data_IF_550046971499
#
_entry.id   IF_550046971499
#
_cell.length_a   1.000
_cell.length_b   1.000
_cell.length_c   1.000
_cell.angle_alpha   90.00
_cell.angle_beta   90.00
_cell.angle_gamma   90.00
#
_symmetry.space_group_name_H-M   'P 1'
#
loop_
_entity.id
_entity.type
_entity.pdbx_description
1 polymer ?
#
# COMPACT_ATOMS: atom_id res chain seq x y z
N UNK A 1 4.25 18.70 0.12
CA UNK A 1 5.49 19.47 -0.09
C UNK A 1 6.56 18.77 -0.51
N UNK A 2 7.40 18.97 -1.48
CA UNK A 2 8.51 18.72 -2.25
C UNK A 2 9.57 18.85 -1.33
N UNK A 3 10.92 18.14 -1.49
CA UNK A 3 11.91 17.76 -0.76
C UNK A 3 13.07 17.64 -1.90
N UNK A 4 14.02 18.03 -2.09
CA UNK A 4 14.86 17.93 -2.99
C UNK A 4 16.36 17.78 -3.02
N UNK A 5 17.25 16.52 -2.51
CA UNK A 5 18.61 16.76 -2.48
C UNK A 5 19.31 15.76 -3.39
N UNK A 6 20.28 15.85 -3.27
CA UNK A 6 21.59 14.78 -3.86
C UNK A 6 21.82 13.67 -2.81
N UNK A 7 22.09 13.09 -4.02
CA UNK A 7 22.56 11.56 -2.92
C UNK A 7 24.28 10.93 -3.51
N UNK A 8 24.59 10.51 -3.46
CA UNK A 8 25.99 9.81 -3.95
C UNK A 8 25.78 8.47 -4.14
N UNK A 9 26.11 7.85 -5.72
CA UNK A 9 25.95 6.37 -5.94
C UNK A 9 27.29 5.68 -6.58
N UNK A 10 27.55 4.87 -5.90
CA UNK A 10 28.95 4.33 -6.31
C UNK A 10 30.10 4.15 -5.42
N UNK A 11 30.91 4.10 -5.88
CA UNK A 11 32.35 4.22 -4.71
C UNK A 11 33.73 4.24 -5.73
N UNK A 12 34.33 5.02 -5.13
CA UNK A 12 36.10 5.55 -5.68
C UNK A 12 35.66 6.37 -6.97
N UNK A 13 36.31 6.28 -8.16
CA UNK A 13 36.78 7.34 -9.22
C UNK A 13 34.93 7.00 -9.84
N UNK A 14 34.32 6.02 -9.78
CA UNK A 14 32.85 5.73 -10.18
C UNK A 14 32.08 6.16 -9.34
N UNK A 15 32.16 7.26 -8.61
CA UNK A 15 31.46 7.99 -7.66
C UNK A 15 30.24 8.80 -8.70
N UNK A 16 28.92 9.40 -8.61
CA UNK A 16 27.83 10.03 -9.45
C UNK A 16 27.35 10.32 -8.15
N UNK A 17 26.77 12.35 -8.31
CA UNK A 17 25.11 12.71 -8.19
C UNK A 17 23.99 12.40 -8.57
N UNK A 18 23.06 11.97 -8.08
CA UNK A 18 22.00 12.00 -8.01
C UNK A 18 21.30 12.52 -7.49
N UNK A 19 19.87 13.19 -8.07
CA UNK A 19 19.03 13.72 -7.25
C UNK A 19 17.99 13.17 -7.13
N UNK A 20 17.15 13.15 -5.57
CA UNK A 20 16.11 12.97 -5.11
C UNK A 20 15.03 13.55 -4.76
N UNK A 21 13.86 13.33 -5.53
CA UNK A 21 12.51 14.53 -5.15
C UNK A 21 11.75 13.38 -4.31
N UNK A 22 11.89 14.32 -3.06
CA UNK A 22 10.59 13.39 -2.43
C UNK A 22 9.24 14.05 -2.82
N UNK A 23 7.85 13.19 -2.76
CA UNK A 23 6.61 14.57 -2.83
C UNK A 23 5.50 13.90 -2.30
N UNK A 24 5.29 14.16 -1.25
CA UNK A 24 4.31 14.26 -0.30
C UNK A 24 2.65 14.18 -0.47
N UNK A 25 2.01 13.23 -1.09
CA UNK A 25 0.80 13.05 -2.01
C UNK A 25 -1.12 13.01 -1.17
N UNK A 26 -1.83 13.73 -1.60
CA UNK A 26 -2.25 13.31 -0.63
C UNK A 26 -3.75 14.71 -1.01
N UNK A 27 -5.09 13.73 -1.59
CA UNK A 27 -4.97 12.36 -1.67
C UNK A 27 -4.23 11.65 -2.71
N UNK A 28 -4.11 10.33 -2.86
CA UNK A 28 -3.77 9.69 -3.80
C UNK A 28 -2.78 8.51 -3.59
N UNK A 29 -2.43 7.92 -1.93
CA UNK A 29 -1.35 6.97 -1.85
C UNK A 29 -1.72 5.72 -2.32
N UNK A 30 -1.34 4.72 -2.64
CA UNK A 30 -1.58 3.25 -3.23
C UNK A 30 -2.33 2.90 -2.40
N UNK A 31 -2.90 3.19 -0.98
CA UNK A 31 -4.25 2.40 -0.16
C UNK A 31 -5.13 4.03 -0.30
N UNK A 32 -5.07 4.78 -0.46
CA UNK A 32 -6.10 5.79 -0.48
C UNK A 32 -5.45 6.56 1.08
N UNK A 33 -5.78 8.15 0.38
CA UNK A 33 -5.02 9.06 1.81
C UNK A 33 -3.82 9.67 1.94
N UNK A 34 -2.71 9.72 2.51
CA UNK A 34 -1.73 10.15 2.48
C UNK A 34 -0.59 9.44 2.19
N UNK A 35 0.54 9.81 1.24
CA UNK A 35 1.68 8.99 1.26
C UNK A 35 2.75 9.56 1.00
N UNK A 36 4.10 8.89 0.03
CA UNK A 36 5.43 9.76 0.10
C UNK A 36 6.00 8.75 -0.96
N UNK A 37 6.11 9.41 -2.43
CA UNK A 37 6.68 9.24 -3.56
C UNK A 37 8.04 9.91 -3.70
N UNK A 38 9.06 8.88 -4.16
CA UNK A 38 9.96 9.80 -4.84
C UNK A 38 10.51 9.70 -6.09
N UNK A 39 10.96 10.17 -6.50
CA UNK A 39 11.66 10.74 -7.94
C UNK A 39 13.28 10.70 -7.92
N UNK A 40 13.94 9.60 -9.01
CA UNK A 40 15.43 10.26 -8.69
C UNK A 40 16.04 9.98 -10.39
N UNK A 41 16.70 11.49 -10.61
CA UNK A 41 17.12 12.39 -11.44
C UNK A 41 18.30 12.90 -11.39
N UNK A 42 18.18 14.32 -12.54
CA UNK A 42 19.38 15.25 -12.51
C UNK A 42 18.52 16.44 -12.07
N UNK A 43 19.08 17.43 -11.47
CA UNK A 43 18.76 18.82 -11.35
C UNK A 43 20.05 19.51 -11.66
N UNK A 44 19.59 20.48 -12.81
CA UNK A 44 20.97 22.03 -12.99
C UNK A 44 20.67 23.15 -12.35
N UNK A 45 20.13 22.97 -10.86
CA UNK A 45 19.59 24.56 -10.52
C UNK A 45 18.34 24.75 -10.93
N UNK A 46 17.59 24.66 -11.62
CA UNK A 46 16.02 25.10 -12.14
C UNK A 46 15.26 24.10 -12.68
N UNK A 47 15.91 23.14 -13.15
CA UNK A 47 14.98 22.11 -13.85
C UNK A 47 15.66 20.79 -13.02
N UNK A 48 14.39 20.00 -12.66
CA UNK A 48 14.44 18.57 -12.08
C UNK A 48 14.16 17.81 -13.17
N UNK A 49 15.10 16.73 -13.70
CA UNK A 49 14.27 15.66 -14.48
C UNK A 49 14.41 14.35 -14.03
N UNK A 50 13.53 13.73 -14.25
CA UNK A 50 13.31 12.05 -13.70
C UNK A 50 13.58 11.05 -14.62
N UNK A 51 14.57 10.19 -13.73
CA UNK A 51 15.16 8.83 -14.65
C UNK A 51 14.69 7.76 -14.34
N UNK A 52 13.85 8.00 -13.46
CA UNK A 52 13.08 6.45 -13.16
C UNK A 52 11.50 6.29 -13.27
N UNK A 53 10.99 7.61 -14.28
CA UNK A 53 9.70 7.31 -14.49
C UNK A 53 9.48 6.88 -15.97
N UNK A 54 9.10 5.72 -16.85
CA UNK A 54 8.73 5.21 -17.70
C UNK A 54 7.29 5.96 -17.84
N UNK A 55 7.17 6.09 -19.57
CA UNK A 55 5.73 6.50 -20.03
C UNK A 55 4.95 5.00 -20.02
N UNK A 56 3.81 4.79 -19.13
CA UNK A 56 3.34 3.62 -19.43
C UNK A 56 2.70 3.16 -20.16
N UNK A 57 2.68 2.18 -21.00
CA UNK A 57 1.97 1.38 -22.25
C UNK A 57 0.78 0.17 -21.12
N UNK A 58 -0.43 0.61 -21.49
CA UNK A 58 -1.44 -0.43 -21.05
C UNK A 58 -1.16 -2.12 -21.66
N UNK A 59 -1.52 -3.08 -21.18
CA UNK A 59 -1.73 -4.06 -21.82
C UNK A 59 -2.28 -4.21 -22.94
N UNK A 60 -2.04 -4.85 -24.09
CA UNK A 60 -2.46 -5.22 -25.65
C UNK A 60 -4.02 -6.15 -25.21
N UNK A 61 -4.75 -5.78 -25.54
CA UNK A 61 -6.64 -6.49 -25.14
C UNK A 61 -7.39 -6.00 -26.85
N UNK A 62 -8.30 -6.51 -25.96
CA UNK A 62 -9.72 -6.85 -26.89
C UNK A 62 -10.31 -5.28 -26.29
N UNK A 63 -10.65 -4.35 -26.72
CA UNK A 63 -11.63 -3.12 -26.70
C UNK A 63 -13.05 -4.13 -26.05
N UNK A 64 -13.69 -4.19 -25.20
CA UNK A 64 -15.08 -4.22 -24.87
C UNK A 64 -15.87 -2.92 -25.04
N UNK A 65 -15.38 -1.67 -24.85
CA UNK A 65 -16.45 -0.58 -24.56
C UNK A 65 -15.34 0.42 -24.47
N UNK A 66 -15.54 1.59 -25.74
CA UNK A 66 -14.54 2.75 -25.43
C UNK A 66 -15.41 4.03 -25.04
N UNK A 67 -16.79 3.62 -24.93
CA UNK A 67 -17.80 4.93 -25.09
C UNK A 67 -17.83 6.34 -25.79
N UNK A 68 -17.15 5.79 -26.86
CA UNK A 68 -16.77 7.02 -27.81
C UNK A 68 -18.16 7.73 -28.59
N UNK A 69 -19.00 6.81 -28.20
CA UNK A 69 -20.59 7.10 -29.20
C UNK A 69 -21.49 8.28 -28.34
N UNK A 70 -22.30 8.70 -28.65
CA UNK A 70 -23.31 9.71 -28.12
C UNK A 70 -24.58 8.84 -27.43
N UNK A 71 -24.73 7.80 -27.47
CA UNK A 71 -25.65 6.50 -26.80
C UNK A 71 -24.49 5.80 -26.31
N UNK A 72 -25.30 4.81 -25.37
CA UNK A 72 -24.72 3.36 -24.79
C UNK A 72 -25.23 2.18 -25.47
N UNK A 73 -25.23 2.53 -26.55
CA UNK A 73 -25.67 1.32 -27.73
C UNK A 73 -26.91 0.43 -27.26
N UNK A 74 -26.04 -1.22 -27.21
CA UNK A 74 -26.21 -2.15 -26.26
C UNK A 74 -26.73 -2.58 -24.93
N UNK A 75 -26.22 -1.03 -23.91
CA UNK A 75 -26.45 -1.22 -22.42
C UNK A 75 -27.60 -0.81 -22.15
N UNK A 76 -28.14 -1.31 -21.09
CA UNK A 76 -29.09 -0.48 -21.07
C UNK A 76 -29.22 0.04 -19.38
N UNK A 77 -30.16 1.26 -18.99
CA UNK A 77 -30.28 2.36 -17.74
C UNK A 77 -31.25 2.22 -17.01
N UNK A 78 -31.09 2.48 -16.09
CA UNK A 78 -32.62 2.47 -15.15
C UNK A 78 -32.31 3.69 -14.39
N UNK A 79 -33.06 4.34 -13.91
CA UNK A 79 -33.04 5.67 -12.98
C UNK A 79 -32.17 6.59 -14.42
N UNK A 80 -31.81 7.57 -13.56
CA UNK A 80 -31.46 9.07 -13.92
C UNK A 80 -30.08 8.87 -13.98
N UNK A 81 -29.38 8.57 -13.33
CA UNK A 81 -27.54 8.33 -13.23
C UNK A 81 -27.05 8.68 -14.48
N UNK A 82 -27.22 8.07 -15.09
CA UNK A 82 -26.41 7.88 -16.65
C UNK A 82 -26.79 8.78 -17.98
N UNK A 83 -28.29 9.12 -17.81
CA UNK A 83 -28.22 10.06 -18.75
C UNK A 83 -29.25 9.09 -20.57
N UNK A 84 -28.84 10.10 -21.07
CA UNK A 84 -28.97 9.25 -22.29
C UNK A 84 -27.59 8.61 -23.17
N UNK A 85 -26.54 8.82 -22.55
CA UNK A 85 -24.72 8.47 -23.34
C UNK A 85 -23.81 8.94 -22.56
N UNK A 86 -22.90 8.45 -23.40
CA UNK A 86 -21.67 9.01 -22.05
C UNK A 86 -21.24 10.64 -22.29
N UNK A 87 -20.72 11.73 -21.46
CA UNK A 87 -20.45 12.38 -21.16
C UNK A 87 -19.32 13.19 -22.19
N UNK A 88 -19.09 14.56 -22.94
CA UNK A 88 -17.55 14.79 -23.29
C UNK A 88 -16.89 15.43 -22.26
N UNK A 89 -16.25 14.56 -21.11
CA UNK A 89 -15.97 15.29 -19.74
C UNK A 89 -16.64 15.30 -18.31
N UNK A 90 -16.04 16.86 -17.85
CA UNK A 90 -17.07 17.11 -16.64
C UNK A 90 -18.27 17.64 -17.00
N UNK A 91 -19.97 17.37 -15.98
CA UNK A 91 -20.85 17.80 -16.43
C UNK A 91 -20.99 18.74 -15.27
N UNK A 92 -21.82 20.09 -15.04
CA UNK A 92 -21.95 20.83 -14.57
C UNK A 92 -22.13 21.07 -12.83
N UNK A 93 -21.01 21.39 -12.51
CA UNK A 93 -21.01 21.28 -10.76
C UNK A 93 -19.66 19.98 -10.21
N UNK A 94 -19.07 20.10 -11.20
CA UNK A 94 -18.25 19.07 -11.24
C UNK A 94 -16.51 19.08 -11.49
N UNK A 95 -15.67 18.75 -10.92
CA UNK A 95 -14.15 19.00 -11.16
C UNK A 95 -13.48 18.49 -12.75
N UNK A 96 -12.74 19.03 -13.38
CA UNK A 96 -11.90 18.54 -14.32
C UNK A 96 -11.69 16.79 -14.58
N UNK A 97 -12.26 16.32 -14.70
CA UNK A 97 -12.10 15.05 -15.59
C UNK A 97 -10.86 14.65 -16.28
N UNK A 98 -9.55 14.67 -15.20
CA UNK A 98 -8.16 13.81 -16.29
C UNK A 98 -8.14 12.42 -16.50
N UNK A 99 -7.21 11.87 -17.47
CA UNK A 99 -6.85 10.40 -17.92
C UNK A 99 -7.97 9.64 -18.44
N UNK A 100 -9.38 10.60 -19.10
CA UNK A 100 -9.95 9.65 -19.66
C UNK A 100 -9.11 9.30 -21.12
N UNK A 101 -9.82 8.28 -22.04
CA UNK A 101 -9.06 7.93 -23.37
C UNK A 101 -10.15 8.01 -24.11
N UNK A 102 -9.89 8.91 -25.14
CA UNK A 102 -10.79 9.75 -26.24
C UNK A 102 -11.15 10.71 -25.74
N UNK A 103 -12.72 11.02 -26.40
CA UNK A 103 -13.16 12.40 -26.26
C UNK A 103 -14.42 11.83 -25.01
N UNK A 104 -14.80 10.67 -24.83
CA UNK A 104 -16.15 10.66 -24.09
C UNK A 104 -15.69 9.56 -23.16
N UNK A 105 -17.11 9.46 -22.18
CA UNK A 105 -17.02 8.48 -20.83
C UNK A 105 -18.41 8.60 -20.03
N UNK A 106 -18.47 7.36 -19.27
CA UNK A 106 -19.75 7.00 -18.78
C UNK A 106 -19.28 8.02 -17.46
N UNK A 107 -20.52 8.81 -16.86
CA UNK A 107 -20.33 9.66 -15.86
C UNK A 107 -21.58 9.41 -15.41
N UNK A 108 -21.59 8.67 -13.97
CA UNK A 108 -23.04 8.58 -13.01
C UNK A 108 -23.85 9.92 -12.63
N UNK A 109 -23.32 11.51 -13.12
CA UNK A 109 -23.58 12.71 -12.50
C UNK A 109 -24.54 13.38 -13.43
N UNK A 110 -25.21 12.44 -14.14
CA UNK A 110 -26.60 13.04 -15.03
C UNK A 110 -27.92 12.66 -14.24
N UNK A 111 -28.78 13.72 -14.36
CA UNK A 111 -28.71 14.99 -14.73
C UNK A 111 -27.92 16.25 -13.72
N UNK A 112 -27.63 15.30 -12.36
CA UNK A 112 -27.26 15.82 -11.52
C UNK A 112 -26.91 15.11 -10.45
N UNK A 113 -26.10 15.60 -9.32
CA UNK A 113 -24.98 14.75 -8.51
C UNK A 113 -26.02 13.81 -7.47
N UNK A 114 -27.61 13.89 -7.32
CA UNK A 114 -28.34 12.98 -6.43
C UNK A 114 -29.04 12.11 -7.19
N UNK A 115 -28.73 12.61 -8.42
CA UNK A 115 -29.56 11.17 -9.60
C UNK A 115 -28.67 9.81 -9.41
N UNK A 116 -29.51 8.69 -9.20
CA UNK A 116 -29.64 7.35 -9.01
C UNK A 116 -30.32 6.44 -10.08
N UNK A 117 -29.01 5.62 -10.54
CA UNK A 117 -29.27 4.30 -11.63
C UNK A 117 -28.42 3.39 -11.71
N UNK A 118 -28.35 2.55 -12.72
CA UNK A 118 -27.39 1.81 -13.38
C UNK A 118 -27.22 1.87 -14.85
N UNK A 119 -26.09 1.13 -15.12
CA UNK A 119 -25.73 1.03 -16.10
C UNK A 119 -24.87 -0.14 -16.45
N UNK A 120 -26.20 -0.97 -17.70
CA UNK A 120 -25.62 -2.79 -17.26
C UNK A 120 -25.28 -3.15 -19.18
N UNK A 121 -24.01 -3.53 -19.25
CA UNK A 121 -23.61 -4.48 -20.29
C UNK A 121 -24.46 -5.41 -20.90
N UNK A 122 -24.28 -5.67 -22.17
CA UNK A 122 -25.00 -6.83 -22.74
C UNK A 122 -23.92 -7.74 -21.88
N UNK A 123 -24.40 -9.08 -22.06
CA UNK A 123 -23.85 -10.27 -21.35
C UNK A 123 -22.63 -10.73 -22.62
N UNK A 124 -21.53 -11.48 -22.05
CA UNK A 124 -20.41 -11.25 -22.43
C UNK A 124 -19.75 -12.89 -22.07
N UNK A 125 -18.98 -13.75 -22.51
CA UNK A 125 -18.30 -14.42 -22.11
C UNK A 125 -16.99 -14.64 -21.46
N UNK A 126 -16.40 -14.64 -20.33
CA UNK A 126 -15.05 -14.19 -19.82
C UNK A 126 -14.61 -14.99 -21.01
N UNK A 127 -13.24 -14.68 -21.92
CA UNK A 127 -11.98 -15.74 -22.37
C UNK A 127 -10.76 -15.29 -21.95
N UNK A 128 -10.44 -14.08 -21.24
CA UNK A 128 -8.88 -13.54 -20.82
C UNK A 128 -9.29 -13.65 -19.25
N UNK A 129 -7.83 -13.25 -19.03
CA UNK A 129 -7.56 -13.29 -17.44
C UNK A 129 -7.86 -12.29 -17.00
N UNK A 130 -8.35 -11.02 -17.25
CA UNK A 130 -8.11 -9.66 -16.88
C UNK A 130 -9.13 -8.83 -17.87
N UNK A 131 -10.46 -8.22 -16.63
CA UNK A 131 -11.15 -6.64 -17.19
C UNK A 131 -9.83 -6.06 -16.95
N UNK A 132 -9.45 -5.13 -17.74
CA UNK A 132 -9.12 -3.77 -17.34
C UNK A 132 -9.70 -2.73 -17.64
N UNK A 133 -9.88 -1.45 -16.90
CA UNK A 133 -10.94 -0.28 -17.25
C UNK A 133 -10.49 0.72 -16.63
N UNK A 134 -10.33 2.18 -17.03
CA UNK A 134 -10.30 3.31 -16.29
C UNK A 134 -11.53 3.60 -15.58
N UNK A 135 -11.38 3.96 -14.41
CA UNK A 135 -12.50 4.41 -13.19
C UNK A 135 -11.60 5.13 -12.52
N UNK A 136 -13.16 6.44 -11.71
CA UNK A 136 -12.78 7.49 -11.37
C UNK A 136 -13.74 7.36 -10.49
N UNK A 137 -14.21 8.70 -9.86
CA UNK A 137 -15.22 9.26 -8.77
C UNK A 137 -15.02 8.88 -7.61
N UNK A 138 -15.98 8.70 -6.99
CA UNK A 138 -16.19 8.62 -5.50
C UNK A 138 -15.73 6.81 -4.96
N UNK A 139 -14.87 7.15 -4.48
CA UNK A 139 -14.60 5.69 -3.23
C UNK A 139 -15.54 5.96 -1.48
N UNK A 140 -16.59 5.57 -2.03
CA UNK A 140 -17.89 5.72 -1.11
C UNK A 140 -17.25 3.77 -0.19
N UNK A 141 -16.99 4.05 1.48
CA UNK A 141 -16.29 3.17 2.11
C UNK A 141 -16.85 1.79 1.96
N UNK A 142 -16.77 0.67 1.55
CA UNK A 142 -17.52 -0.77 1.48
C UNK A 142 -17.37 -1.17 3.05
N UNK A 143 -18.36 -0.74 3.60
CA UNK A 143 -18.64 -1.26 5.29
C UNK A 143 -18.87 -2.82 4.88
N UNK A 144 -18.24 -4.06 5.98
CA UNK A 144 -18.65 -4.77 6.30
C UNK A 144 -19.85 -5.38 6.07
N UNK A 145 -20.83 -5.65 4.41
CA UNK A 145 -22.82 -5.97 4.48
C UNK A 145 -23.21 -4.64 4.26
N UNK A 146 -21.87 -3.21 4.00
CA UNK A 146 -23.16 -2.64 3.24
C UNK A 146 -22.95 -2.69 1.35
N UNK A 147 -23.43 -2.46 0.65
CA UNK A 147 -23.59 -2.33 -0.78
C UNK A 147 -23.01 -0.77 -0.93
N UNK A 148 -21.67 -0.86 -1.75
CA UNK A 148 -21.47 0.29 -1.78
C UNK A 148 -22.00 1.37 -2.79
N UNK A 149 -22.29 2.94 -2.93
CA UNK A 149 -23.54 3.60 -3.07
C UNK A 149 -22.96 3.84 -4.78
N UNK A 150 -21.84 3.42 -5.43
CA UNK A 150 -20.75 4.39 -6.47
C UNK A 150 -20.17 3.04 -6.75
N UNK A 151 -20.12 2.08 -7.42
CA UNK A 151 -19.66 1.43 -8.01
C UNK A 151 -19.46 0.77 -9.60
N UNK A 152 -18.45 0.12 -10.11
CA UNK A 152 -18.32 -1.03 -11.09
C UNK A 152 -18.61 -2.59 -10.97
N UNK A 153 -19.13 -3.11 -10.89
CA UNK A 153 -19.16 -4.30 -10.90
C UNK A 153 -19.56 -5.31 -11.65
N UNK A 154 -18.54 -6.71 -11.40
CA UNK A 154 -18.76 -7.72 -12.72
C UNK A 154 -19.82 -8.73 -11.78
N UNK A 155 -20.86 -8.98 -12.65
CA UNK A 155 -22.26 -9.90 -12.24
C UNK A 155 -21.78 -11.74 -12.73
N UNK A 156 -21.97 -12.52 -12.17
CA UNK A 156 -22.21 -13.88 -13.18
C UNK A 156 -23.80 -14.32 -12.58
N UNK A 157 -24.67 -14.41 -13.23
CA UNK A 157 -26.35 -14.98 -12.74
C UNK A 157 -26.99 -13.70 -12.19
N UNK A 158 -26.64 -12.57 -11.94
CA UNK A 158 -27.36 -11.83 -11.75
C UNK A 158 -26.46 -11.11 -10.12
N UNK A 159 -25.31 -11.88 -9.65
CA UNK A 159 -24.30 -12.15 -8.62
C UNK A 159 -23.20 -10.75 -8.82
N UNK A 160 -22.85 -10.40 -7.76
CA UNK A 160 -21.60 -9.47 -8.07
C UNK A 160 -20.97 -10.26 -7.45
N UNK A 161 -19.84 -10.32 -8.15
CA UNK A 161 -18.28 -11.55 -8.11
C UNK A 161 -16.99 -10.70 -7.92
N UNK A 162 -16.80 -9.45 -8.68
CA UNK A 162 -16.34 -8.50 -8.38
C UNK A 162 -16.53 -7.15 -8.30
N UNK A 163 -15.59 -6.23 -8.07
CA UNK A 163 -16.66 -4.71 -7.72
C UNK A 163 -15.52 -3.42 -7.53
N UNK A 164 -15.42 -2.66 -8.15
CA UNK A 164 -14.55 -1.80 -7.86
C UNK A 164 -15.22 -0.36 -8.01
N UNK A 165 -14.33 1.00 -7.07
CA UNK A 165 -15.18 2.21 -6.69
C UNK A 165 -14.02 2.97 -7.59
N UNK A 166 -14.08 4.36 -7.10
CA UNK A 166 -13.54 5.50 -7.50
C UNK A 166 -12.30 5.53 -6.21
N UNK A 167 -11.65 6.90 -6.81
CA UNK A 167 -10.89 7.53 -5.68
C UNK A 167 -10.86 8.42 -4.90
N UNK A 168 -12.10 8.94 -4.48
CA UNK A 168 -12.16 10.05 -4.41
C UNK A 168 -11.85 11.32 -5.75
N UNK A 169 -11.41 10.87 -6.64
CA UNK A 169 -11.09 11.74 -7.38
C UNK A 169 -11.50 11.80 -8.96
N UNK A 170 -11.79 12.37 -9.50
CA UNK A 170 -12.01 12.79 -10.87
C UNK A 170 -10.55 12.76 -11.88
N UNK A 171 -9.53 12.42 -11.45
CA UNK A 171 -8.42 11.86 -11.98
C UNK A 171 -8.39 9.91 -12.16
N UNK A 172 -9.19 10.12 -13.27
CA UNK A 172 -9.22 8.33 -13.20
C UNK A 172 -7.82 7.58 -14.18
N UNK A 173 -7.83 6.30 -13.63
CA UNK A 173 -6.67 5.51 -13.80
C UNK A 173 -7.34 4.19 -14.23
N UNK A 174 -5.89 3.07 -13.79
CA UNK A 174 -6.56 2.00 -14.74
C UNK A 174 -6.98 0.70 -13.43
N UNK A 175 -7.78 0.25 -13.25
CA UNK A 175 -8.37 -0.82 -12.61
C UNK A 175 -8.24 -1.96 -13.15
N UNK A 176 -8.17 -3.23 -12.53
CA UNK A 176 -8.09 -4.72 -13.17
C UNK A 176 -9.12 -5.56 -12.32
N UNK A 177 -10.01 -6.45 -12.42
CA UNK A 177 -10.71 -7.51 -12.03
C UNK A 177 -9.66 -8.93 -12.76
N UNK A 178 -9.19 -9.45 -11.66
CA UNK A 178 -9.03 -10.92 -11.85
C UNK A 178 -10.07 -11.68 -11.92
N UNK A 179 -9.68 -12.06 -13.61
CA UNK A 179 -11.22 -13.14 -13.84
C UNK A 179 -10.91 -14.21 -14.23
N UNK A 180 -9.47 -14.89 -13.63
CA UNK A 180 -8.67 -16.42 -14.28
C UNK A 180 -9.46 -17.54 -13.27
N UNK A 181 -10.59 -17.02 -12.42
CA UNK A 181 -11.61 -18.52 -12.27
C UNK A 181 -12.64 -18.12 -12.29
N UNK A 182 -13.02 -17.24 -13.74
CA UNK A 182 -14.38 -16.79 -14.01
C UNK A 182 -14.59 -17.37 -15.24
N UNK A 183 -13.31 -17.66 -15.85
CA UNK A 183 -12.81 -18.12 -17.46
C UNK A 183 -14.27 -18.94 -17.65
N UNK A 184 -14.77 -19.15 -19.04
CA UNK A 184 -15.64 -19.83 -20.01
C UNK A 184 -17.49 -19.55 -18.86
N UNK A 185 -17.30 -18.79 -17.88
CA UNK A 185 -18.75 -18.02 -17.46
C UNK A 185 -19.13 -16.89 -18.00
N UNK A 186 -20.28 -16.97 -18.34
CA UNK A 186 -20.91 -15.37 -18.95
C UNK A 186 -21.24 -14.24 -17.74
N UNK A 187 -20.83 -13.59 -18.00
CA UNK A 187 -21.01 -12.36 -17.04
C UNK A 187 -21.64 -10.81 -17.92
N UNK A 188 -22.12 -9.64 -16.88
CA UNK A 188 -22.22 -8.61 -17.32
C UNK A 188 -20.92 -7.95 -16.42
N UNK A 189 -21.34 -6.40 -16.84
CA UNK A 189 -20.37 -5.55 -15.89
C UNK A 189 -21.72 -4.64 -15.99
N UNK A 190 -21.97 -4.19 -14.61
CA UNK A 190 -22.88 -3.11 -14.25
C UNK A 190 -22.41 -1.94 -13.20
N UNK A 191 -22.50 -0.54 -13.48
CA UNK A 191 -22.37 0.44 -12.59
C UNK A 191 -23.16 0.52 -12.26
N UNK A 192 -23.67 0.97 -10.69
CA UNK A 192 -24.11 1.38 -9.83
C UNK A 192 -24.24 2.47 -9.37
N UNK A 193 -24.78 3.77 -9.52
CA UNK A 193 -24.92 4.61 -8.72
C UNK A 193 -26.25 4.61 -7.98
N UNK A 194 -26.18 4.86 -5.88
CA UNK A 194 -27.56 4.87 -5.39
C UNK A 194 -27.02 6.05 -4.58
N UNK A 195 -26.51 7.15 -4.34
CA UNK A 195 -25.59 7.93 -3.62
C UNK A 195 -26.98 9.37 -3.90
N UNK A 196 -27.78 9.40 -3.41
CA UNK A 196 -28.80 10.28 -3.34
C UNK A 196 -28.31 11.29 -2.52
N UNK A 197 -27.46 11.75 -1.79
CA UNK A 197 -27.02 12.24 -1.34
C UNK A 197 -26.26 13.39 -1.74
N UNK A 198 -26.23 13.15 -3.29
CA UNK A 198 -24.71 14.02 -4.24
C UNK A 198 -23.42 13.77 -4.28
N UNK A 199 -22.77 12.96 -2.69
CA UNK A 199 -21.95 12.93 -2.86
C UNK A 199 -20.92 11.88 -3.86
N UNK A 200 -22.10 11.28 -4.45
CA UNK A 200 -21.37 9.89 -4.83
C UNK A 200 -21.26 9.91 -6.93
N UNK A 201 -20.68 9.55 -7.28
CA UNK A 201 -20.61 9.37 -8.87
C UNK A 201 -19.11 8.13 -9.10
N UNK A 202 -19.94 7.42 -9.98
CA UNK A 202 -18.63 6.54 -10.42
C UNK A 202 -18.60 6.88 -12.16
N UNK A 203 -17.56 7.11 -12.44
CA UNK A 203 -16.54 7.25 -13.66
C UNK A 203 -15.79 5.95 -14.47
N UNK A 204 -16.21 5.49 -15.67
CA UNK A 204 -15.89 4.75 -16.31
C UNK A 204 -15.22 4.81 -17.60
N UNK A 205 -14.12 4.10 -18.02
CA UNK A 205 -13.90 4.45 -19.90
C UNK A 205 -13.05 3.23 -19.85
N UNK A 206 -12.90 3.36 -20.99
CA UNK A 206 -12.35 1.39 -21.81
C UNK A 206 -11.62 0.57 -20.77
N UNK A 207 -12.82 -0.58 -21.05
CA UNK A 207 -13.04 -1.49 -20.93
C UNK A 207 -12.30 -2.06 -22.10
N UNK A 208 -11.65 -3.18 -21.70
CA UNK A 208 -9.98 -3.92 -22.44
C UNK A 208 -10.01 -5.62 -21.55
N UNK A 209 -10.72 -6.51 -22.34
CA UNK A 209 -9.66 -7.80 -22.15
C UNK A 209 -8.68 -7.96 -22.50
N UNK A 210 -7.97 -8.43 -21.57
CA UNK A 210 -6.53 -9.05 -21.27
C UNK A 210 -5.78 -10.27 -20.99
N UNK A 211 -4.93 -10.86 -21.41
CA UNK A 211 -4.02 -11.48 -20.24
C UNK A 211 -3.43 -11.15 -19.84
N UNK A 212 -3.00 -10.07 -19.14
CA UNK A 212 -2.06 -9.34 -18.09
C UNK A 212 -2.80 -8.00 -17.41
N UNK A 213 -2.83 -7.70 -16.41
CA UNK A 213 -3.64 -6.69 -15.40
C UNK A 213 -3.24 -5.22 -16.46
N UNK A 214 -3.70 -4.37 -16.41
CA UNK A 214 -3.26 -3.23 -16.05
C UNK A 214 -2.86 -2.73 -14.63
N UNK A 215 -1.90 -2.20 -14.80
CA UNK A 215 -1.47 -1.19 -13.59
C UNK A 215 -1.33 0.58 -13.38
N UNK A 216 -2.08 0.88 -12.79
CA UNK A 216 -2.50 2.01 -11.83
C UNK A 216 -1.35 2.81 -11.67
N UNK A 217 -1.25 4.31 -11.69
CA UNK A 217 -0.24 5.20 -11.49
C UNK A 217 -0.07 4.43 -10.20
N UNK A 218 -0.52 4.67 -9.27
CA UNK A 218 -0.40 4.17 -7.66
C UNK A 218 0.61 2.98 -7.82
N UNK A 219 0.58 1.94 -8.41
CA UNK A 219 0.76 0.50 -8.30
C UNK A 219 2.63 0.72 -8.90
N UNK A 220 2.00 1.67 -9.87
CA UNK A 220 3.67 1.94 -10.96
C UNK A 220 4.82 2.69 -10.18
N UNK A 221 4.08 4.17 -9.30
CA UNK A 221 4.81 4.87 -8.58
C UNK A 221 5.84 4.26 -7.66
N UNK A 222 7.41 5.22 -7.31
CA UNK A 222 8.23 4.65 -6.69
C UNK A 222 7.79 5.11 -5.10
N UNK A 223 7.19 4.74 -4.37
CA UNK A 223 6.89 4.59 -2.82
C UNK A 223 8.21 4.52 -2.18
N UNK A 224 7.99 6.23 -1.38
CA UNK A 224 9.60 5.59 0.08
C UNK A 224 9.07 4.93 0.80
N UNK A 225 7.74 4.92 0.98
CA UNK A 225 6.97 3.63 2.12
C UNK A 225 5.78 2.91 1.18
N UNK A 226 5.54 2.17 1.73
CA UNK A 226 4.49 1.07 1.69
C UNK A 226 3.32 0.78 2.21
N UNK A 227 3.81 1.30 3.67
CA UNK A 227 2.76 1.05 4.49
C UNK A 227 2.10 2.59 3.96
N UNK A 228 1.12 2.37 5.21
CA UNK A 228 -0.19 3.43 5.06
C UNK A 228 0.11 4.42 6.11
N UNK A 229 1.18 4.61 6.93
CA UNK A 229 1.11 5.78 7.94
C UNK A 229 2.64 6.54 8.10
N UNK A 230 2.68 6.98 6.72
CA UNK A 230 3.86 7.54 6.53
C UNK A 230 3.92 8.88 5.38
N UNK A 231 4.18 10.12 5.99
CA UNK A 231 3.32 11.46 5.03
C UNK A 231 4.31 12.36 5.77
N UNK A 232 4.40 13.48 4.94
CA UNK A 232 5.24 15.12 5.26
C UNK A 232 6.33 14.67 5.78
N UNK A 233 7.20 13.99 5.40
CA UNK A 233 8.45 13.29 5.70
C UNK A 233 9.28 14.27 4.82
N UNK A 234 10.65 14.72 5.58
CA UNK A 234 11.49 15.99 5.01
C UNK A 234 12.82 14.82 5.57
N UNK A 235 13.87 15.77 4.70
CA UNK A 235 15.35 15.50 4.94
C UNK A 235 15.83 16.41 5.92
N UNK A 236 17.12 16.29 7.03
CA UNK A 236 17.63 16.77 7.64
C UNK A 236 19.00 17.40 6.89
N UNK A 237 19.01 18.88 6.45
CA UNK A 237 20.39 19.27 6.02
C UNK A 237 21.57 19.54 7.25
N UNK A 238 22.81 19.50 6.67
CA UNK A 238 23.98 19.62 7.04
C UNK A 238 24.24 18.69 7.97
N UNK A 239 23.76 17.41 8.14
CA UNK A 239 24.46 16.25 8.98
C UNK A 239 25.61 16.11 9.00
N UNK A 240 26.45 16.38 10.00
CA UNK A 240 28.05 16.88 9.84
C UNK A 240 28.89 15.58 9.23
N UNK A 241 28.20 14.33 9.07
CA UNK A 241 28.95 13.12 8.82
C UNK A 241 28.38 12.86 6.97
N UNK A 242 27.65 13.99 6.86
CA UNK A 242 27.16 13.69 5.16
C UNK A 242 26.23 12.85 5.03
N UNK A 243 25.81 12.61 5.93
CA UNK A 243 24.35 11.26 5.72
C UNK A 243 23.41 11.85 5.50
N UNK A 244 22.26 11.66 4.75
CA UNK A 244 20.85 12.30 4.17
C UNK A 244 20.14 11.13 5.50
N UNK A 245 19.13 12.22 6.07
CA UNK A 245 17.94 11.50 7.47
C UNK A 245 16.97 12.52 6.92
N UNK A 246 16.03 11.28 7.32
CA UNK A 246 14.72 11.43 7.14
C UNK A 246 13.87 11.19 8.24
N UNK A 247 13.09 11.55 8.54
CA UNK A 247 12.14 11.89 9.22
C UNK A 247 10.19 11.95 8.69
N UNK A 248 9.33 11.01 8.80
CA UNK A 248 8.35 11.42 8.31
C UNK A 248 7.19 11.30 9.55
N UNK A 249 6.31 11.52 9.57
CA UNK A 249 4.77 12.01 10.06
C UNK A 249 3.79 10.34 10.21
N UNK A 250 3.62 9.85 10.89
CA UNK A 250 3.38 8.52 11.66
C UNK A 250 1.93 8.85 11.16
N UNK A 251 1.02 8.52 10.64
CA UNK A 251 -0.36 8.69 10.26
C UNK A 251 -0.68 9.01 8.79
N UNK A 252 -2.59 8.78 8.57
CA UNK A 252 -2.73 9.19 7.36
C UNK A 252 -4.15 10.28 7.49
N UNK A 253 -4.35 10.81 6.55
CA UNK A 253 -5.44 11.86 6.70
C UNK A 253 -6.53 11.11 6.50
N UNK A 254 -6.65 9.94 5.90
CA UNK A 254 -8.00 9.33 6.09
C UNK A 254 -8.41 9.17 7.12
N UNK A 255 -7.58 8.95 8.37
CA UNK A 255 -8.16 8.41 9.98
C UNK A 255 -7.56 8.90 10.97
N UNK A 256 -6.79 9.95 10.92
CA UNK A 256 -5.90 10.98 11.39
C UNK A 256 -6.61 11.30 12.95
N UNK A 257 -8.20 11.82 12.62
CA UNK A 257 -8.86 12.55 13.06
C UNK A 257 -9.63 11.75 14.10
N UNK A 258 -9.55 10.51 14.21
CA UNK A 258 -10.39 9.26 14.41
C UNK A 258 -9.46 8.41 15.42
N UNK A 259 -8.27 8.34 15.27
CA UNK A 259 -7.62 7.54 15.80
C UNK A 259 -7.74 7.03 17.59
N UNK A 260 -7.73 6.12 17.81
CA UNK A 260 -7.70 5.99 19.69
C UNK A 260 -7.26 6.34 20.54
N UNK A 261 -6.10 7.86 20.15
CA UNK A 261 -5.46 8.10 20.98
C UNK A 261 -5.30 9.62 22.09
N UNK A 262 -4.72 9.76 23.60
CA UNK A 262 -5.22 11.31 23.99
C UNK A 262 -4.41 11.25 24.61
N UNK A 263 -3.54 12.52 24.92
CA UNK A 263 -4.28 13.12 24.59
C UNK A 263 -3.83 14.07 23.36
N UNK A 264 -2.24 13.62 22.59
CA UNK A 264 -1.75 13.65 21.12
C UNK A 264 -2.54 13.00 20.58
N UNK A 265 -2.44 13.03 19.42
CA UNK A 265 -2.42 11.87 17.97
C UNK A 265 -1.58 12.04 16.99
N UNK A 266 -0.89 10.57 16.65
CA UNK A 266 -0.37 10.54 15.42
C UNK A 266 1.52 10.19 16.40
N UNK A 267 2.38 10.44 15.51
CA UNK A 267 3.80 10.43 16.21
C UNK A 267 4.44 10.56 14.87
N UNK A 268 6.22 10.57 15.32
CA UNK A 268 7.11 10.71 14.22
C UNK A 268 7.93 9.34 13.87
N UNK A 269 8.22 8.97 12.91
CA UNK A 269 8.78 7.55 12.58
C UNK A 269 10.53 7.83 13.20
N UNK A 270 10.79 6.43 13.34
CA UNK A 270 12.18 6.60 13.82
C UNK A 270 13.23 7.25 12.35
N UNK A 271 14.08 7.62 12.67
CA UNK A 271 14.65 8.41 11.78
C UNK A 271 15.22 7.64 11.10
N UNK A 272 15.43 7.67 9.63
CA UNK A 272 16.07 7.14 8.42
C UNK A 272 17.49 7.14 7.74
N UNK A 273 18.49 7.00 7.74
CA UNK A 273 19.61 6.94 6.47
C UNK A 273 18.97 6.85 4.88
N UNK A 274 19.11 7.59 4.48
CA UNK A 274 19.41 7.28 2.79
C UNK A 274 19.90 7.00 2.08
N UNK A 275 20.13 6.19 1.00
CA UNK A 275 20.67 5.95 0.35
C UNK A 275 20.38 5.75 -1.26
N UNK A 276 21.22 5.29 -1.47
CA UNK A 276 20.93 5.29 -3.84
C UNK A 276 21.57 3.73 -4.31
N UNK A 277 21.27 2.61 -4.14
CA UNK A 277 21.28 1.68 -4.52
C UNK A 277 21.27 1.01 -6.18
N UNK A 278 21.54 0.32 -7.08
CA UNK A 278 21.36 -0.19 -7.98
C UNK A 278 20.66 -2.37 -7.76
N UNK A 279 19.28 -1.73 -7.75
CA UNK A 279 19.00 -3.01 -8.34
C UNK A 279 18.19 -3.47 -8.83
N UNK A 280 18.24 -4.83 -9.35
CA UNK A 280 17.29 -5.10 -10.70
C UNK A 280 18.05 -4.45 -11.66
N UNK A 281 19.13 -3.62 -11.95
CA UNK A 281 19.82 -2.80 -13.07
C UNK A 281 18.92 -1.65 -12.66
N UNK A 282 18.31 -1.30 -11.92
CA UNK A 282 17.69 0.23 -11.46
C UNK A 282 17.90 0.50 -10.25
N UNK A 283 18.18 2.02 -10.49
CA UNK A 283 18.41 3.06 -9.50
C UNK A 283 17.15 2.95 -8.32
N UNK A 284 17.45 2.71 -7.22
CA UNK A 284 15.95 2.45 -6.22
C UNK A 284 17.12 3.52 -4.79
N UNK A 285 15.65 4.18 -4.37
CA UNK A 285 15.78 4.77 -2.82
C UNK A 285 16.57 3.65 -1.63
N UNK A 286 17.07 3.63 -0.93
CA UNK A 286 16.88 2.56 0.26
C UNK A 286 16.81 3.36 1.49
N UNK A 287 16.68 2.74 2.81
CA UNK A 287 16.35 3.50 3.84
C UNK A 287 16.61 2.21 4.72
N UNK A 288 17.33 2.83 5.73
CA UNK A 288 17.82 2.16 7.07
C UNK A 288 17.61 3.23 7.81
N UNK A 289 16.94 2.28 9.27
CA UNK A 289 16.94 3.29 10.82
C UNK A 289 18.39 3.66 10.75
N UNK A 290 18.62 4.72 11.74
CA UNK A 290 20.01 5.15 12.16
C UNK A 290 20.65 4.51 12.82
N UNK A 291 21.94 3.90 12.95
CA UNK A 291 22.89 3.17 13.94
C UNK A 291 22.14 3.66 15.62
N UNK A 292 22.24 5.10 15.65
CA UNK A 292 22.30 5.69 16.82
C UNK A 292 20.85 5.02 17.85
N UNK A 293 19.71 4.20 16.97
CA UNK A 293 19.21 3.26 17.99
C UNK A 293 19.47 2.35 18.31
N UNK A 294 20.86 1.51 18.25
CA UNK A 294 21.09 0.32 18.61
C UNK A 294 21.90 0.74 19.78
N UNK A 295 22.10 2.02 20.41
CA UNK A 295 22.46 2.35 22.13
C UNK A 295 21.08 1.92 22.74
N UNK A 296 19.87 2.26 22.15
CA UNK A 296 18.98 1.71 23.13
C UNK A 296 18.27 0.14 23.49
N UNK A 297 19.14 -0.85 22.63
CA UNK A 297 19.39 -2.22 22.48
C UNK A 297 19.55 -2.39 23.83
N UNK A 298 18.81 -2.95 24.98
CA UNK A 298 19.00 -4.11 25.93
C UNK A 298 20.14 -5.41 25.94
N UNK A 299 20.43 -5.43 26.48
CA UNK A 299 21.41 -6.79 26.76
C UNK A 299 21.30 -7.49 28.11
N UNK A 300 21.16 -8.82 27.60
CA UNK A 300 21.75 -9.16 26.58
C UNK A 300 20.18 -9.68 25.55
N UNK A 301 20.77 -9.93 24.28
CA UNK A 301 19.87 -9.96 23.12
C UNK A 301 18.84 -11.54 23.27
N UNK A 302 17.78 -11.52 22.80
CA UNK A 302 17.17 -13.32 22.61
C UNK A 302 17.51 -13.32 21.22
N UNK A 303 18.39 -14.69 21.35
CA UNK A 303 18.69 -15.12 19.82
C UNK A 303 17.54 -16.62 19.95
N UNK A 304 17.26 -16.87 18.64
CA UNK A 304 16.68 -17.98 17.99
C UNK A 304 17.17 -18.03 16.36
N UNK A 305 17.63 -20.13 16.44
CA UNK A 305 18.54 -20.22 15.19
C UNK A 305 18.09 -21.49 15.01
N UNK A 306 17.70 -21.44 13.84
CA UNK A 306 17.45 -22.86 13.10
C UNK A 306 15.90 -23.60 13.33
N UNK A 307 15.04 -21.94 13.41
CA UNK A 307 13.66 -22.34 13.89
C UNK A 307 12.75 -22.87 12.53
N UNK A 308 12.79 -24.17 12.08
CA UNK A 308 11.68 -24.90 11.28
C UNK A 308 10.40 -24.69 11.39
N UNK A 309 8.99 -23.99 10.82
CA UNK A 309 7.71 -24.31 11.33
C UNK A 309 7.32 -24.42 10.14
N UNK A 310 6.39 -25.04 10.08
CA UNK A 310 5.24 -26.00 9.00
C UNK A 310 3.81 -25.80 9.62
N UNK A 311 3.58 -25.63 8.34
CA UNK A 311 2.05 -25.52 8.35
C UNK A 311 1.37 -24.88 9.57
N UNK A 312 2.04 -24.36 10.46
CA UNK A 312 1.60 -23.55 11.83
C UNK A 312 1.95 -22.29 12.35
N UNK A 313 1.76 -21.55 13.16
CA UNK A 313 2.41 -20.50 14.06
C UNK A 313 3.06 -21.52 15.40
N UNK A 314 4.05 -20.62 15.73
CA UNK A 314 4.92 -20.79 17.09
C UNK A 314 5.21 -19.84 18.02
N UNK A 315 4.46 -19.88 18.99
CA UNK A 315 5.41 -18.50 19.81
C UNK A 315 6.95 -18.92 20.28
N UNK A 316 6.96 -17.69 20.45
CA UNK A 316 8.78 -17.36 20.55
C UNK A 316 8.54 -17.34 22.52
N UNK A 317 9.53 -18.17 23.24
CA UNK A 317 9.04 -17.89 24.48
C UNK A 317 10.26 -17.04 24.97
N UNK A 318 10.52 -16.64 26.55
CA UNK A 318 11.34 -16.46 27.50
C UNK A 318 11.18 -14.98 27.20
N UNK A 319 11.59 -14.33 28.10
CA UNK A 319 11.60 -12.46 28.79
C UNK A 319 12.04 -11.92 27.48
N UNK A 320 12.93 -12.33 26.33
CA UNK A 320 13.10 -11.43 25.65
C UNK A 320 12.77 -11.51 24.35
N UNK A 321 11.93 -12.56 24.57
CA UNK A 321 10.95 -12.75 22.70
C UNK A 321 9.36 -12.42 23.24
N UNK A 322 9.63 -11.33 24.03
CA UNK A 322 8.32 -10.49 24.18
C UNK A 322 8.22 -9.14 24.67
N UNK A 323 7.20 -8.44 23.98
CA UNK A 323 6.94 -6.90 24.59
C UNK A 323 6.61 -5.91 23.35
N UNK A 324 6.21 -4.85 23.49
CA UNK A 324 6.00 -4.09 22.97
C UNK A 324 6.88 -2.67 22.10
N UNK A 325 8.26 -2.67 22.66
CA UNK A 325 9.65 -1.88 22.37
C UNK A 325 10.20 -3.39 21.66
N UNK A 326 10.57 -3.38 20.83
CA UNK A 326 11.44 -4.27 20.28
C UNK A 326 12.67 -3.85 18.63
N UNK A 327 13.55 -4.36 18.94
CA UNK A 327 13.96 -3.77 17.16
C UNK A 327 14.61 -5.87 17.07
N UNK A 328 14.44 -6.15 16.24
CA UNK A 328 14.18 -7.76 15.69
C UNK A 328 14.70 -7.61 14.60
N UNK A 329 15.75 -8.06 14.16
CA UNK A 329 16.73 -8.75 12.90
C UNK A 329 16.28 -9.87 12.59
N UNK A 330 15.54 -10.76 11.58
CA UNK A 330 15.77 -11.61 11.51
C UNK A 330 15.84 -12.16 9.86
N UNK A 331 16.57 -13.50 9.39
CA UNK A 331 16.68 -13.92 8.24
C UNK A 331 15.46 -15.40 8.42
N UNK A 332 14.95 -15.40 7.13
CA UNK A 332 14.65 -16.47 6.82
C UNK A 332 14.92 -17.00 5.58
N UNK A 333 14.49 -18.51 5.59
CA UNK A 333 14.43 -19.46 4.56
C UNK A 333 13.03 -19.96 4.15
N UNK A 334 12.70 -19.63 2.99
CA UNK A 334 11.49 -19.56 2.59
C UNK A 334 10.68 -21.15 2.46
N UNK A 335 12.03 -21.79 1.95
CA UNK A 335 11.39 -23.43 1.91
C UNK A 335 10.78 -23.57 1.30
N UNK A 336 9.69 -24.48 1.57
CA UNK A 336 8.30 -24.72 0.74
C UNK A 336 7.21 -24.32 0.92
N UNK A 337 6.96 -22.88 1.93
CA UNK A 337 5.82 -22.42 2.47
C UNK A 337 6.08 -21.42 1.24
N UNK A 338 3.95 -21.36 1.41
CA UNK A 338 3.88 -20.44 0.40
C UNK A 338 3.38 -19.45 1.13
N UNK A 339 3.02 -18.92 1.98
CA UNK A 339 3.15 -18.17 3.01
C UNK A 339 3.96 -18.13 4.64
N UNK A 340 4.85 -17.04 4.99
CA UNK A 340 5.75 -17.53 6.03
C UNK A 340 6.30 -15.70 6.67
N UNK A 341 6.72 -16.14 8.17
CA UNK A 341 6.72 -14.49 8.75
C UNK A 341 6.57 -14.26 10.12
N UNK A 342 6.66 -13.04 10.39
CA UNK A 342 5.75 -12.83 12.12
C UNK A 342 4.91 -12.46 12.16
N UNK A 343 4.40 -12.77 13.43
CA UNK A 343 3.09 -12.26 14.59
C UNK A 343 3.81 -11.43 15.23
N UNK A 344 3.48 -10.17 15.04
CA UNK A 344 4.01 -9.45 16.73
C UNK A 344 2.18 -8.69 17.13
N UNK A 345 2.84 -8.26 18.19
CA UNK A 345 1.66 -7.92 19.30
C UNK A 345 0.75 -8.95 18.91
N UNK A 346 1.29 -10.08 18.90
CA UNK A 346 -0.11 -11.07 19.54
C UNK A 346 -0.52 -11.18 20.98
N UNK A 347 -1.31 -11.35 20.53
CA UNK A 347 -2.72 -11.57 22.27
C UNK A 347 -4.00 -12.43 22.00
N UNK A 348 -4.89 -12.33 23.15
CA UNK A 348 -6.11 -13.09 22.77
C UNK A 348 -6.62 -12.19 21.39
N UNK A 349 -7.05 -13.06 20.53
CA UNK A 349 -8.17 -12.60 19.06
C UNK A 349 -7.23 -11.58 18.30
N UNK A 350 -6.20 -10.64 18.40
CA UNK A 350 -5.43 -10.05 17.98
C UNK A 350 -3.80 -10.34 17.38
N UNK A 351 -3.35 -9.97 16.58
CA UNK A 351 -2.06 -9.72 15.89
C UNK A 351 -1.87 -9.08 14.77
N UNK A 352 -0.79 -8.41 14.30
CA UNK A 352 -0.24 -7.74 13.25
C UNK A 352 0.79 -8.69 12.80
N UNK A 353 0.39 -9.32 11.56
CA UNK A 353 1.23 -10.33 10.52
C UNK A 353 2.03 -9.59 9.57
N UNK A 354 3.66 -9.63 9.47
CA UNK A 354 3.97 -9.54 8.96
C UNK A 354 4.77 -10.27 8.07
N UNK A 355 4.45 -10.79 6.80
CA UNK A 355 4.18 -12.23 5.86
C UNK A 355 5.36 -11.81 4.72
N UNK A 356 5.52 -12.79 4.00
CA UNK A 356 5.93 -13.05 2.86
C UNK A 356 5.03 -14.22 2.03
N UNK A 357 4.35 -13.79 1.15
CA UNK A 357 3.77 -14.41 0.05
C UNK A 357 4.58 -15.36 -1.11
N UNK A 358 4.94 -16.25 -1.60
CA UNK A 358 6.23 -16.39 -2.29
C UNK A 358 5.61 -16.96 -3.78
N UNK A 359 3.68 -17.42 -3.75
CA UNK A 359 3.48 -16.94 -5.14
C UNK A 359 3.28 -15.74 -5.60
N UNK A 360 3.21 -14.89 -5.12
CA UNK A 360 3.18 -13.48 -5.32
C UNK A 360 4.16 -12.58 -5.33
N UNK A 361 5.43 -13.02 -4.93
CA UNK A 361 6.28 -12.88 -4.53
C UNK A 361 6.24 -10.94 -4.08
N UNK A 362 5.40 -10.71 -3.13
CA UNK A 362 5.33 -10.40 -2.31
C UNK A 362 5.38 -10.22 -0.63
N UNK A 363 6.06 -8.85 0.00
CA UNK A 363 5.93 -8.80 1.22
C UNK A 363 4.73 -7.82 1.51
N UNK A 364 3.64 -8.29 2.85
CA UNK A 364 2.79 -7.50 3.16
C UNK A 364 2.68 -7.39 4.59
N UNK A 365 1.84 -6.37 5.16
CA UNK A 365 1.43 -6.36 6.82
C UNK A 365 -0.05 -6.54 6.77
N UNK A 366 -0.67 -7.08 7.29
CA UNK A 366 -2.12 -7.33 7.86
C UNK A 366 -2.28 -6.95 9.27
N UNK A 367 -2.81 -5.81 9.50
CA UNK A 367 -3.31 -4.98 10.44
C UNK A 367 -4.90 -5.18 10.80
N UNK A 368 -5.71 -6.01 10.20
CA UNK A 368 -6.82 -6.47 9.83
C UNK A 368 -7.13 -6.30 11.16
N UNK A 369 -6.52 -7.52 12.19
CA UNK A 369 -6.54 -7.86 13.72
C UNK A 369 -5.91 -7.46 14.88
N UNK A 370 -4.56 -6.09 14.48
CA UNK A 370 -4.50 -5.46 14.66
C UNK A 370 -5.12 -4.24 16.25
N UNK A 371 -5.51 -5.08 17.07
CA UNK A 371 -6.50 -4.68 18.15
C UNK A 371 -7.28 -3.70 17.71
N UNK A 372 -7.76 -2.55 18.58
CA UNK A 372 -8.91 -1.97 18.37
C UNK A 372 -8.73 -0.82 16.72
N UNK A 373 -9.58 -1.94 16.07
CA UNK A 373 -9.22 -1.54 14.58
C UNK A 373 -10.71 -1.03 13.67
N UNK A 374 -11.48 -1.07 14.86
CA UNK A 374 -13.16 -0.10 14.57
C UNK A 374 -13.45 0.97 14.35
N UNK A 375 -12.43 1.77 14.46
CA UNK A 375 -12.77 3.01 15.10
C UNK A 375 -12.83 4.26 13.58
N UNK A 376 -12.40 3.25 12.74
CA UNK A 376 -12.49 4.02 10.96
C UNK A 376 -12.33 2.74 10.22
N UNK A 377 -13.50 2.91 9.72
CA UNK A 377 -14.03 1.83 8.02
C UNK A 377 -12.91 1.55 7.69
N UNK A 378 -11.95 2.77 6.97
CA UNK A 378 -10.78 2.27 5.88
C UNK A 378 -9.70 2.12 7.01
N UNK A 379 -9.39 1.86 8.47
CA UNK A 379 -8.45 1.48 9.48
C UNK A 379 -7.91 0.21 8.91
N UNK A 380 -8.80 -0.89 9.46
CA UNK A 380 -8.36 -2.22 8.99
C UNK A 380 -8.16 -2.35 7.43
N UNK A 381 -6.75 -2.85 7.25
CA UNK A 381 -6.00 -3.25 6.42
C UNK A 381 -4.68 -4.07 5.66
N UNK A 382 -4.59 -4.27 4.54
CA UNK A 382 -3.51 -5.14 4.11
C UNK A 382 -2.54 -4.25 3.20
N UNK A 383 -1.62 -4.09 3.91
CA UNK A 383 -0.22 -3.49 3.11
C UNK A 383 0.77 -4.25 2.31
N UNK A 384 1.10 -4.15 1.08
CA UNK A 384 1.52 -5.21 0.36
C UNK A 384 2.47 -4.10 -0.44
N UNK A 385 3.79 -4.97 -1.01
CA UNK A 385 5.31 -4.32 -1.53
C UNK A 385 5.62 -5.76 -2.49
N UNK A 386 6.01 -5.65 -3.40
CA UNK A 386 6.70 -6.47 -5.08
C UNK A 386 8.18 -6.39 -3.98
N UNK A 387 8.39 -7.61 -3.71
CA UNK A 387 9.86 -7.95 -2.83
C UNK A 387 10.09 -9.63 -3.38
N UNK A 388 11.16 -9.50 -4.56
CA UNK A 388 11.57 -10.65 -5.15
C UNK A 388 12.58 -11.18 -4.13
N UNK A 389 12.71 -12.56 -3.73
CA UNK A 389 13.49 -12.86 -2.66
C UNK A 389 14.89 -13.18 -3.91
N UNK A 390 16.28 -13.11 -3.17
CA UNK A 390 17.59 -14.05 -3.90
C UNK A 390 16.92 -15.36 -4.30
N UNK A 391 18.18 -15.93 -5.04
CA UNK A 391 17.84 -17.11 -5.35
C UNK A 391 18.33 -18.29 -4.77
N UNK A 392 18.67 -17.70 -3.47
CA UNK A 392 18.77 -18.45 -2.04
C UNK A 392 17.52 -18.32 -0.93
N UNK A 393 16.62 -17.75 -1.64
CA UNK A 393 14.78 -18.08 -1.36
C UNK A 393 15.11 -17.30 0.48
N UNK A 394 16.05 -16.18 0.41
CA UNK A 394 16.09 -15.87 1.55
C UNK A 394 15.68 -14.85 1.99
N UNK A 395 14.67 -14.23 2.91
CA UNK A 395 14.35 -12.67 3.20
C UNK A 395 14.83 -12.16 4.57
N UNK A 396 15.29 -11.20 4.30
CA UNK A 396 15.99 -10.55 5.59
C UNK A 396 14.87 -9.29 6.24
N UNK A 397 14.62 -8.87 7.00
CA UNK A 397 13.88 -7.70 7.53
C UNK A 397 14.61 -7.34 9.09
N UNK A 398 14.38 -6.38 8.95
CA UNK A 398 14.35 -5.22 10.62
C UNK A 398 13.14 -5.03 10.96
N UNK A 399 12.70 -5.39 12.33
CA UNK A 399 11.59 -4.93 12.57
C UNK A 399 11.30 -3.77 13.71
N UNK A 400 11.24 -2.85 13.49
CA UNK A 400 10.93 -1.94 14.89
C UNK A 400 9.80 -2.23 15.47
N UNK A 401 9.27 -1.84 17.06
CA UNK A 401 8.37 -2.04 17.38
C UNK A 401 8.36 -0.54 18.62
N UNK A 402 7.16 0.00 18.64
CA UNK A 402 7.27 0.99 19.95
C UNK A 402 6.01 1.19 20.34
N UNK A 403 5.15 0.95 21.26
CA UNK A 403 3.91 0.90 21.74
C UNK A 403 2.49 0.48 20.78
N UNK A 404 2.59 1.39 19.28
CA UNK A 404 1.60 1.04 18.48
C UNK A 404 2.18 1.42 17.38
N UNK A 405 3.36 1.50 17.04
CA UNK A 405 4.21 1.32 15.96
C UNK A 405 5.27 -0.28 15.14
N UNK A 406 4.92 -0.12 14.13
CA UNK A 406 5.60 -0.83 13.48
C UNK A 406 6.16 -0.87 12.00
N UNK A 407 7.31 -0.49 11.76
CA UNK A 407 8.59 -0.07 10.94
C UNK A 407 9.07 -1.28 10.63
N UNK A 408 8.63 -1.82 9.02
CA UNK A 408 9.76 -2.63 8.52
C UNK A 408 10.35 -2.30 7.44
N UNK A 409 11.96 -3.41 7.75
CA UNK A 409 12.86 -2.82 6.68
C UNK A 409 13.38 -3.59 5.93
N UNK A 410 12.81 -4.02 4.98
CA UNK A 410 13.49 -5.54 3.83
C UNK A 410 14.47 -5.17 3.47
N UNK A 411 15.06 -6.28 2.85
CA UNK A 411 16.06 -6.35 2.22
C UNK A 411 16.91 -5.59 2.36
N UNK A 412 17.29 -4.84 3.24
CA UNK A 412 18.32 -4.19 3.83
C UNK A 412 17.92 -3.18 3.71
N UNK A 413 16.07 -2.84 3.15
CA UNK A 413 15.71 -1.45 3.78
C UNK A 413 15.11 -0.79 2.03
N UNK A 414 15.16 -2.05 0.84
CA UNK A 414 14.47 -1.71 0.06
C UNK A 414 12.96 -1.71 -0.14
N UNK A 415 12.94 -2.27 1.03
CA UNK A 415 11.18 -2.00 0.67
C UNK A 415 10.88 -2.16 2.05
N UNK A 416 10.20 -0.60 2.38
CA UNK A 416 10.36 -0.06 3.84
C UNK A 416 8.12 0.17 4.18
N UNK A 417 8.02 -0.48 5.02
CA UNK A 417 6.72 -0.61 5.95
C UNK A 417 6.20 0.22 7.25
N UNK A 418 6.14 1.50 7.48
CA UNK A 418 4.98 1.90 8.78
C UNK A 418 4.03 1.97 8.53
N UNK A 419 3.32 1.15 9.35
CA UNK A 419 2.05 0.96 9.88
C UNK A 419 1.71 1.51 11.49
N UNK A 420 0.80 2.27 11.84
CA UNK A 420 0.27 2.57 13.44
C UNK A 420 -1.04 0.88 13.66
N UNK A 421 -1.16 0.36 14.84
CA UNK A 421 -1.97 -0.29 15.53
C UNK A 421 -2.04 0.58 16.38
N UNK A 422 -3.17 0.16 17.63
CA UNK A 422 -3.89 0.25 18.28
C UNK A 422 -3.90 -1.29 19.07
N UNK A 423 -2.75 -2.03 19.88
CA UNK A 423 -3.00 -3.71 20.48
C UNK A 423 -3.35 -3.33 21.86
N UNK A 424 -4.06 -4.18 22.43
CA UNK A 424 -4.23 -4.23 23.73
C UNK A 424 -3.20 -4.10 24.82
N UNK A 425 -3.10 -4.31 25.77
CA UNK A 425 -1.79 -4.17 26.96
C UNK A 425 -1.40 -5.25 27.27
N UNK A 426 -2.22 -6.42 26.68
CA UNK A 426 -1.90 -7.99 26.83
C UNK A 426 -1.25 -8.50 25.75
N UNK A 427 -1.36 -7.73 24.68
CA UNK A 427 -0.87 -7.99 23.53
C UNK A 427 0.61 -7.74 22.89
N UNK A 428 1.62 -8.76 23.27
CA UNK A 428 2.87 -7.96 23.19
C UNK A 428 3.75 -9.52 23.16
N UNK A 429 2.74 -10.47 22.42
CA UNK A 429 3.48 -11.67 22.19
C UNK A 429 4.52 -11.79 20.19
N UNK A 430 5.19 -12.43 20.40
CA UNK A 430 5.98 -12.94 19.13
C UNK A 430 5.72 -14.10 18.60
N UNK A 431 5.36 -14.43 17.40
CA UNK A 431 4.99 -15.81 16.62
C UNK A 431 5.97 -15.65 15.71
N UNK A 432 6.65 -16.64 15.08
CA UNK A 432 6.99 -16.97 13.72
C UNK A 432 5.56 -17.72 12.90
N UNK A 433 5.48 -18.10 11.57
CA UNK A 433 4.02 -18.68 11.30
C UNK A 433 4.86 -19.31 9.60
N UNK A 434 4.25 -20.51 9.31
CA UNK A 434 4.58 -21.12 8.14
C UNK A 434 3.01 -21.77 7.67
N UNK A 435 2.88 -21.58 6.31
CA UNK A 435 1.25 -21.98 5.70
C UNK A 435 1.54 -22.41 4.37
N UNK A 436 1.14 -23.33 3.74
CA UNK A 436 1.51 -24.21 2.83
C UNK A 436 2.46 -24.87 2.35
N UNK A 437 3.02 -25.39 3.80
CA UNK A 437 4.94 -26.09 3.44
C UNK A 437 5.53 -25.50 4.66
N UNK A 438 6.65 -25.47 4.23
CA UNK A 438 7.87 -24.92 5.89
C UNK A 438 8.62 -24.20 5.39
N UNK A 439 8.85 -23.28 5.92
CA UNK A 439 10.10 -21.78 6.86
C UNK A 439 10.74 -22.31 7.48
N UNK A 440 12.06 -21.68 7.86
CA UNK A 440 13.17 -21.91 8.64
C UNK A 440 13.51 -20.39 8.83
N UNK A 441 13.33 -19.69 9.94
CA UNK A 441 14.11 -18.86 10.94
C UNK A 441 16.05 -19.11 10.89
N UNK A 442 16.34 -18.79 10.40
CA UNK A 442 17.83 -19.23 10.03
C UNK A 442 18.62 -18.25 11.25
N UNK A 443 18.72 -17.13 11.72
CA UNK A 443 18.96 -16.13 12.44
C UNK A 443 18.10 -15.24 12.78
N UNK A 444 17.83 -15.19 14.39
CA UNK A 444 16.95 -14.31 14.74
C UNK A 444 17.44 -13.52 15.49
N UNK A 445 17.49 -12.22 16.11
CA UNK A 445 18.07 -11.59 16.97
C UNK A 445 16.76 -10.50 18.03
N UNK A 446 16.14 -10.82 18.90
CA UNK A 446 15.99 -9.85 19.51
C UNK A 446 16.00 -8.92 20.48
N UNK A 447 16.13 -7.55 20.69
CA UNK A 447 16.76 -6.35 21.85
C UNK A 447 15.36 -6.04 22.28
N UNK A 448 15.00 -5.78 23.86
CA UNK A 448 14.24 -5.07 24.36
C UNK A 448 14.67 -3.61 23.73
N UNK A 449 13.98 -2.54 23.78
CA UNK A 449 14.24 -1.51 23.68
C UNK A 449 14.52 -0.34 24.93
N UNK A 450 15.32 0.88 25.35
CA UNK A 450 14.89 1.48 26.05
C UNK A 450 14.34 2.47 25.76
N UNK A 451 13.59 3.52 26.35
CA UNK A 451 13.13 4.33 27.04
C UNK A 451 14.07 5.54 26.26
N UNK A 452 13.71 6.94 25.53
CA UNK A 452 14.63 7.73 25.41
C UNK A 452 13.96 8.90 26.14
N UNK A 453 12.72 8.66 26.87
CA UNK A 453 12.01 10.00 27.44
C UNK A 453 12.25 9.75 29.20
N UNK A 454 12.53 7.99 29.46
CA UNK A 454 12.72 8.09 31.28
C UNK A 454 13.82 6.42 30.95
N UNK A 455 15.25 7.33 30.86
CA UNK A 455 16.34 6.23 31.05
C UNK A 455 16.19 5.38 31.99
N UNK A 456 16.83 4.24 32.11
CA UNK A 456 16.43 3.44 33.64
C UNK A 456 17.31 4.12 34.50
N UNK A 457 16.88 4.55 35.87
CA UNK A 457 17.73 5.28 36.50
C UNK A 457 18.48 3.72 37.64
N UNK A 458 18.47 2.75 37.52
CA UNK A 458 18.37 1.83 37.94
C UNK A 458 20.10 1.56 37.97
N UNK A 459 21.24 2.26 37.51
CA UNK A 459 22.75 2.42 37.56
C UNK A 459 23.32 3.26 37.96
N UNK A 460 23.79 3.33 39.42
CA UNK A 460 24.44 4.10 40.22
C UNK A 460 24.31 5.48 40.27
N UNK A 461 24.00 6.24 41.45
CA UNK A 461 24.55 7.59 41.41
C UNK A 461 25.77 8.01 41.40
N UNK A 462 26.48 8.49 41.83
CA UNK A 462 28.28 8.90 41.40
C UNK A 462 28.65 8.61 42.95
#
# INVERSE_FOLDING_TARGET
MPDLFPLTVGRGKRQTTKWVLLVNVNPGARLGGSGLQYFIGEFDGHRFEAENVEPYKPPKGTVFADFERTDYGDWTTTGTAFGTGPTAGAVTGQSEIVGMVGERLVNSRQPNAAATGTLTSPRFVITKKYINMRTGGADLPRLPGATSEATVNLLIDGQVVRSETGDNSTWMDWDSFDVRDLIGKTAQIQLVDTAATGQGSILLDQIVFSDRPALSDKERANWADWGRDFYAAITFDNVPDGRRLMIGWMSNWLYTFAVPTSPWRSTQSEPRELSLRRIGGKLELVQRPVEELEMLRKRPAHKVRALSVNNRSRTLNGAGARGKQLDIEVEFDSGTADRFGLKVFSGPGEETVIGYDTGKEQLYIDRTRSGNVGFHPRFASVSTAPLRLDRDGKLKLRVLLDQMLVEVFADKGHRVFTETVFPSAQSAGLEVFAEGGRATVDDMTIWQMQSIWFPDRSGGGP
#
